data_IF_086840433164
#
_entry.id   IF_086840433164
#
_cell.length_a   1.000
_cell.length_b   1.000
_cell.length_c   1.000
_cell.angle_alpha   90.00
_cell.angle_beta   90.00
_cell.angle_gamma   90.00
#
_symmetry.space_group_name_H-M   'P 1'
#
loop_
_entity.id
_entity.type
_entity.pdbx_description
1 polymer ?
#
# COMPACT_ATOMS: atom_id res chain seq x y z
N UNK A 1 14.02 21.69 0.11
CA UNK A 1 13.68 20.15 0.02
C UNK A 1 13.05 20.28 1.87
N UNK A 2 13.53 20.71 2.58
CA UNK A 2 13.08 20.37 4.39
C UNK A 2 11.19 20.92 4.04
N UNK A 3 11.00 22.07 3.64
CA UNK A 3 9.69 22.44 3.58
C UNK A 3 8.46 21.59 2.57
N UNK A 4 8.83 20.79 2.18
CA UNK A 4 8.07 19.63 1.10
C UNK A 4 7.83 18.59 1.68
N UNK A 5 8.37 18.02 3.18
CA UNK A 5 8.56 17.38 3.84
C UNK A 5 7.23 16.59 4.87
N UNK A 6 6.58 18.13 4.44
CA UNK A 6 5.61 18.49 5.59
C UNK A 6 4.16 17.87 4.87
N UNK A 7 3.39 16.87 5.62
CA UNK A 7 2.40 16.36 5.72
C UNK A 7 1.35 17.05 6.03
N UNK A 8 1.26 18.16 6.69
CA UNK A 8 -0.01 19.08 7.25
C UNK A 8 -0.69 20.17 5.93
N UNK A 9 -1.84 19.47 5.63
CA UNK A 9 -2.84 20.59 4.88
C UNK A 9 -2.79 21.83 5.30
N UNK A 10 -3.07 21.95 6.03
CA UNK A 10 -3.17 23.33 6.83
C UNK A 10 -2.10 23.79 6.74
N UNK A 11 -0.75 23.34 7.37
CA UNK A 11 0.55 24.14 6.68
C UNK A 11 0.98 24.38 5.62
N UNK A 12 0.64 23.70 4.62
CA UNK A 12 0.81 23.55 3.11
C UNK A 12 -0.33 24.71 2.53
N UNK A 13 -1.43 25.10 3.14
CA UNK A 13 -2.17 25.98 2.63
C UNK A 13 -2.01 27.12 2.95
N UNK A 14 -1.21 27.47 4.46
CA UNK A 14 -0.83 28.71 4.75
C UNK A 14 0.20 28.81 3.67
N UNK A 15 1.79 28.17 3.76
CA UNK A 15 2.72 28.70 3.46
C UNK A 15 2.45 28.82 2.02
N UNK A 16 1.54 28.16 0.99
CA UNK A 16 1.28 28.71 -0.31
C UNK A 16 0.71 30.43 -0.14
N UNK A 17 -0.03 30.25 0.61
CA UNK A 17 -0.55 31.93 0.62
C UNK A 17 0.77 32.85 0.79
N UNK A 18 1.86 32.75 1.65
CA UNK A 18 2.77 32.84 1.68
C UNK A 18 4.05 33.14 0.88
N UNK A 19 3.70 32.71 -0.07
CA UNK A 19 4.72 32.06 -1.53
C UNK A 19 4.34 33.39 -2.21
N UNK A 20 4.74 34.15 -3.12
CA UNK A 20 4.55 34.73 -4.62
C UNK A 20 4.36 34.07 -5.73
N UNK A 21 4.11 34.53 -6.64
CA UNK A 21 3.64 34.10 -7.90
C UNK A 21 4.50 33.47 -8.36
N UNK A 22 5.62 33.98 -8.87
CA UNK A 22 6.94 33.57 -9.31
C UNK A 22 7.51 32.70 -8.34
N UNK A 23 7.58 32.70 -7.41
CA UNK A 23 8.01 31.54 -6.50
C UNK A 23 7.29 30.43 -6.42
N UNK A 24 5.94 30.59 -6.65
CA UNK A 24 5.12 28.95 -6.83
C UNK A 24 5.03 28.41 -8.04
N UNK A 25 5.74 28.74 -8.98
CA UNK A 25 6.13 28.92 -10.58
C UNK A 25 7.47 28.03 -10.48
N UNK A 26 8.44 28.17 -9.72
CA UNK A 26 9.50 28.01 -9.30
C UNK A 26 9.39 26.54 -8.44
N UNK A 27 8.38 26.70 -7.54
CA UNK A 27 8.36 25.45 -6.79
C UNK A 27 7.98 24.53 -7.67
N UNK A 28 6.83 24.47 -8.74
CA UNK A 28 6.23 23.27 -8.89
C UNK A 28 7.24 23.18 -10.25
N UNK A 29 8.17 23.61 -10.59
CA UNK A 29 9.32 23.06 -11.49
C UNK A 29 10.20 22.08 -10.70
N UNK A 30 10.43 22.36 -9.82
CA UNK A 30 10.84 21.34 -8.38
C UNK A 30 10.37 20.03 -8.32
N UNK A 31 9.20 20.03 -7.99
CA UNK A 31 8.00 19.70 -7.66
C UNK A 31 8.45 18.44 -8.78
N UNK A 32 7.95 18.77 -10.10
CA UNK A 32 7.65 18.31 -10.97
C UNK A 32 9.34 17.40 -11.37
N UNK A 33 10.42 17.72 -10.93
CA UNK A 33 11.95 16.92 -11.14
C UNK A 33 11.61 16.14 -9.93
N UNK A 34 11.08 16.24 -8.82
CA UNK A 34 11.52 15.39 -7.74
C UNK A 34 10.21 14.20 -7.63
N UNK A 35 9.09 14.50 -8.26
CA UNK A 35 8.17 13.71 -9.10
C UNK A 35 8.94 12.24 -9.61
N UNK A 36 10.13 12.56 -10.30
CA UNK A 36 10.39 11.61 -11.29
C UNK A 36 11.61 11.20 -10.35
N UNK A 37 12.17 11.67 -9.59
CA UNK A 37 13.26 11.09 -8.81
C UNK A 37 12.44 10.21 -7.50
N UNK A 38 11.53 10.27 -6.96
CA UNK A 38 11.11 10.04 -5.35
C UNK A 38 9.45 9.66 -5.74
N UNK A 39 9.45 8.54 -6.18
CA UNK A 39 7.94 8.24 -6.01
C UNK A 39 7.25 7.79 -4.82
N UNK A 40 7.80 7.11 -4.28
CA UNK A 40 7.16 6.99 -2.95
C UNK A 40 6.32 8.43 -2.06
N UNK A 41 6.87 9.71 -2.76
CA UNK A 41 6.73 10.74 -1.98
C UNK A 41 5.83 11.63 -3.19
N UNK A 42 5.38 11.01 -3.81
CA UNK A 42 4.30 11.03 -5.02
C UNK A 42 3.22 11.88 -4.28
N UNK A 43 2.62 11.88 -3.36
CA UNK A 43 1.16 11.85 -2.58
C UNK A 43 1.43 13.24 -2.28
N UNK A 44 2.36 13.68 -1.30
CA UNK A 44 2.61 14.62 -0.66
C UNK A 44 3.26 15.60 -1.53
N UNK A 45 3.47 15.56 -2.57
CA UNK A 45 4.19 16.44 -4.10
C UNK A 45 2.89 16.65 -4.27
N UNK A 46 1.97 15.84 -4.61
CA UNK A 46 0.77 15.81 -5.49
C UNK A 46 0.07 17.15 -4.67
N UNK A 47 -0.41 16.96 -3.44
CA UNK A 47 -1.12 18.01 -2.38
C UNK A 47 -0.54 19.62 -2.18
N UNK A 48 0.99 19.01 -2.32
CA UNK A 48 1.87 20.32 -2.49
C UNK A 48 1.34 21.44 -3.99
N UNK A 49 1.29 20.22 -4.42
CA UNK A 49 1.14 20.90 -5.92
C UNK A 49 -0.22 21.72 -6.11
N UNK A 50 -1.41 20.92 -5.73
CA UNK A 50 -2.86 21.21 -5.53
C UNK A 50 -2.61 22.43 -4.55
N UNK A 51 -2.09 23.03 -3.85
CA UNK A 51 -2.57 23.54 -2.71
C UNK A 51 -1.61 24.79 -3.91
N UNK A 52 -0.53 25.10 -4.33
CA UNK A 52 -0.03 25.95 -5.04
C UNK A 52 -1.11 26.73 -5.79
N UNK A 53 -1.17 25.51 -7.16
CA UNK A 53 -1.83 25.80 -8.63
C UNK A 53 -3.37 26.76 -7.79
N UNK A 54 -4.01 26.23 -6.93
CA UNK A 54 -5.44 26.91 -6.75
C UNK A 54 -5.14 28.33 -5.86
N UNK A 55 -3.91 28.53 -4.88
CA UNK A 55 -3.67 29.82 -4.17
C UNK A 55 -2.80 30.57 -5.38
N UNK A 56 -2.46 30.40 -6.24
CA UNK A 56 -1.99 30.96 -7.35
C UNK A 56 -2.08 30.58 -9.02
N UNK A 57 -3.76 30.26 -8.89
CA UNK A 57 -4.19 30.11 -10.32
C UNK A 57 -4.39 31.49 -11.32
N UNK A 58 -4.53 32.84 -10.73
CA UNK A 58 -4.29 33.88 -11.30
C UNK A 58 -3.25 34.24 -12.17
N UNK A 59 -2.22 33.81 -11.19
CA UNK A 59 -0.95 34.42 -11.76
C UNK A 59 -0.94 33.43 -12.69
N UNK A 60 -1.05 32.37 -12.37
CA UNK A 60 -0.82 31.44 -13.18
C UNK A 60 -0.95 31.41 -14.53
N UNK A 61 -2.75 31.76 -14.98
CA UNK A 61 -3.27 31.96 -16.25
C UNK A 61 -3.31 33.45 -16.74
N UNK A 62 -2.76 34.11 -15.67
CA UNK A 62 -2.02 35.39 -16.41
C UNK A 62 -0.84 35.91 -17.30
N UNK A 63 0.26 34.57 -16.80
CA UNK A 63 1.55 34.74 -17.32
C UNK A 63 1.50 32.92 -18.36
N UNK A 64 1.11 32.92 -19.45
CA UNK A 64 1.03 31.85 -19.92
C UNK A 64 2.21 31.29 -20.51
N UNK A 65 3.18 32.64 -20.54
CA UNK A 65 4.68 32.01 -21.39
C UNK A 65 5.19 31.35 -20.32
N UNK A 66 5.36 31.92 -19.24
CA UNK A 66 6.15 31.80 -18.14
C UNK A 66 5.83 30.25 -17.47
N UNK A 67 4.44 30.13 -17.30
CA UNK A 67 3.70 28.89 -16.92
C UNK A 67 3.82 28.06 -18.08
N UNK A 68 3.37 27.68 -19.06
CA UNK A 68 3.17 26.74 -19.70
C UNK A 68 4.74 25.79 -19.68
N UNK A 69 6.09 26.13 -19.69
CA UNK A 69 7.33 25.43 -19.26
C UNK A 69 6.92 24.73 -18.43
N UNK A 70 6.40 24.99 -17.29
CA UNK A 70 6.05 24.43 -15.75
C UNK A 70 4.89 23.63 -15.96
N UNK A 71 3.88 23.64 -16.08
CA UNK A 71 2.85 23.21 -15.75
C UNK A 71 2.44 22.16 -17.46
N UNK A 72 2.98 22.01 -18.30
CA UNK A 72 2.95 21.20 -19.24
C UNK A 72 3.51 19.80 -19.05
N UNK A 73 4.77 19.85 -18.40
CA UNK A 73 5.64 18.53 -17.83
C UNK A 73 5.23 18.16 -16.49
N UNK A 74 4.67 19.14 -15.89
CA UNK A 74 3.78 18.33 -14.62
C UNK A 74 2.38 17.68 -14.81
N UNK A 75 1.88 18.20 -15.86
CA UNK A 75 0.33 17.55 -16.32
C UNK A 75 0.85 16.52 -17.27
N UNK A 76 1.80 16.04 -18.07
CA UNK A 76 2.41 15.00 -18.48
C UNK A 76 2.65 14.01 -17.22
N UNK A 77 3.54 14.44 -16.51
CA UNK A 77 3.85 13.46 -14.96
C UNK A 77 2.47 12.52 -14.56
N UNK A 78 2.03 13.83 -13.62
CA UNK A 78 0.76 13.51 -13.40
C UNK A 78 -0.31 12.14 -14.44
N UNK A 79 -0.97 12.62 -15.77
CA UNK A 79 -1.05 11.65 -16.66
C UNK A 79 -0.39 10.69 -16.82
N UNK A 80 0.96 10.36 -16.75
CA UNK A 80 1.24 8.81 -17.19
C UNK A 80 1.42 7.97 -15.53
N UNK A 81 1.38 8.78 -14.36
CA UNK A 81 1.21 8.00 -13.48
C UNK A 81 -0.42 7.97 -13.01
N UNK A 82 -1.46 8.33 -13.34
CA UNK A 82 -2.72 8.20 -13.50
C UNK A 82 -3.07 6.96 -14.49
N UNK A 83 -2.64 7.19 -15.71
CA UNK A 83 -2.43 5.84 -16.47
C UNK A 83 -2.38 4.33 -16.06
N UNK A 84 -1.12 4.02 -14.91
CA UNK A 84 -0.67 3.43 -14.31
C UNK A 84 -1.59 2.52 -13.19
N UNK A 85 -2.07 4.16 -12.45
CA UNK A 85 -3.00 3.63 -11.09
C UNK A 85 -3.92 2.58 -11.30
N UNK A 86 -4.20 2.34 -12.18
CA UNK A 86 -5.59 1.22 -12.72
C UNK A 86 -4.95 0.29 -12.64
N UNK A 87 -3.86 -0.40 -13.21
CA UNK A 87 -3.68 -1.42 -13.58
C UNK A 87 -2.81 -1.71 -12.21
N UNK A 88 -1.94 -0.74 -11.01
CA UNK A 88 -1.61 -1.25 -10.08
C UNK A 88 -2.34 -1.39 -8.97
N UNK A 89 -3.60 -0.92 -9.16
CA UNK A 89 -4.61 -0.98 -7.91
C UNK A 89 -5.05 -2.49 -8.10
N UNK A 90 -5.10 -2.97 -9.12
CA UNK A 90 -5.89 -4.35 -9.52
C UNK A 90 -4.90 -5.33 -9.14
N UNK A 91 -3.40 -5.43 -9.02
CA UNK A 91 -2.05 -6.27 -9.29
C UNK A 91 -1.95 -5.97 -7.05
N UNK A 92 -2.29 -4.93 -6.87
CA UNK A 92 -2.09 -4.55 -5.42
C UNK A 92 -3.47 -5.66 -4.63
N UNK A 93 -4.44 -5.47 -5.47
CA UNK A 93 -6.01 -6.49 -4.82
C UNK A 93 -5.68 -7.61 -5.05
N UNK A 94 -4.99 -8.09 -6.25
CA UNK A 94 -4.25 -9.80 -6.41
C UNK A 94 -3.44 -10.16 -5.50
N UNK A 95 -2.55 -9.34 -4.85
CA UNK A 95 -1.57 -9.86 -4.18
C UNK A 95 -2.21 -9.64 -3.10
N UNK A 96 -2.47 -8.81 -2.22
CA UNK A 96 -4.05 -8.92 -1.41
C UNK A 96 -4.53 -9.83 -0.86
N UNK A 97 -5.36 -10.26 -2.13
CA UNK A 97 -6.52 -11.48 -2.16
C UNK A 97 -5.50 -12.81 -1.78
N UNK A 98 -3.88 -13.41 -2.37
CA UNK A 98 -3.34 -14.13 -1.93
C UNK A 98 -2.91 -14.43 -0.68
N UNK A 99 -2.74 -13.70 -0.30
CA UNK A 99 -2.10 -13.30 1.24
C UNK A 99 -2.73 -13.45 2.15
N UNK A 100 -4.47 -12.88 1.83
CA UNK A 100 -5.54 -12.99 2.92
C UNK A 100 -5.82 -14.40 2.46
N UNK A 101 -5.73 -15.48 1.85
CA UNK A 101 -5.83 -16.63 1.65
C UNK A 101 -4.67 -17.46 2.22
N UNK A 102 -3.38 -17.10 1.89
CA UNK A 102 -2.46 -17.37 2.93
C UNK A 102 -2.35 -17.68 3.98
N UNK A 103 -2.78 -16.11 4.80
CA UNK A 103 -3.12 -16.38 6.36
C UNK A 103 -4.30 -16.78 7.00
N UNK A 104 -5.34 -17.02 6.18
CA UNK A 104 -6.59 -17.66 6.32
C UNK A 104 -5.63 -19.22 6.29
N UNK A 105 -5.34 -19.94 5.52
CA UNK A 105 -4.73 -21.36 5.70
C UNK A 105 -3.73 -21.39 6.73
N UNK A 106 -3.03 -20.94 6.94
CA UNK A 106 -1.70 -21.08 8.12
C UNK A 106 -2.84 -20.99 9.62
N UNK A 107 -3.69 -19.97 9.74
CA UNK A 107 -4.82 -20.16 11.13
C UNK A 107 -5.63 -21.69 11.21
N UNK A 108 -5.93 -22.09 10.15
CA UNK A 108 -6.73 -23.39 10.13
C UNK A 108 -5.74 -24.54 9.96
N UNK A 109 -4.20 -24.42 10.11
CA UNK A 109 -3.41 -25.51 10.47
C UNK A 109 -2.95 -25.43 11.81
N UNK A 110 -2.96 -24.15 11.79
CA UNK A 110 -2.47 -24.18 13.24
C UNK A 110 -3.84 -24.50 14.03
N UNK A 111 -4.97 -24.43 14.25
CA UNK A 111 -6.07 -25.20 14.82
C UNK A 111 -6.20 -26.60 15.08
N UNK A 112 -5.84 -27.56 14.09
CA UNK A 112 -6.07 -28.76 13.48
C UNK A 112 -4.71 -29.66 14.52
N UNK A 113 -5.36 -29.80 15.99
CA UNK A 113 -4.74 -30.45 16.95
C UNK A 113 -4.39 -31.78 16.29
N UNK A 114 -3.06 -31.81 16.56
CA UNK A 114 -3.20 -33.86 16.16
C UNK A 114 -4.22 -34.42 16.39
N UNK A 115 -4.59 -35.36 15.26
CA UNK A 115 -5.55 -36.81 15.87
C UNK A 115 -4.87 -37.47 17.28
N UNK A 116 -5.73 -37.23 18.40
CA UNK A 116 -5.03 -37.85 19.78
C UNK A 116 -4.30 -39.44 19.04
N UNK A 117 -3.51 -40.37 19.27
CA UNK A 117 -3.17 -41.89 18.93
C UNK A 117 -4.40 -42.42 19.42
N UNK A 118 -5.02 -43.15 18.54
CA UNK A 118 -6.31 -44.19 18.84
C UNK A 118 -5.84 -45.20 20.45
N UNK A 119 -5.86 -44.83 21.56
CA UNK A 119 -5.45 -46.07 22.36
C UNK A 119 -5.84 -47.07 21.99
N UNK A 120 -4.28 -48.03 21.58
CA UNK A 120 -4.67 -49.55 21.24
C UNK A 120 -5.17 -50.49 22.62
N UNK A 121 -6.16 -50.69 22.62
CA UNK A 121 -7.16 -51.74 22.83
C UNK A 121 -6.17 -53.04 23.23
N UNK A 122 -5.73 -52.83 24.80
CA UNK A 122 -5.15 -54.45 24.38
C UNK A 122 -6.16 -55.27 25.13
N UNK A 123 -6.70 -56.16 24.38
CA UNK A 123 -6.89 -57.70 24.78
C UNK A 123 -6.39 -58.05 25.23
N UNK A 124 -6.47 -58.01 26.77
CA UNK A 124 -6.09 -59.31 27.55
C UNK A 124 -7.20 -59.85 27.31
N UNK A 125 -6.68 -61.53 26.63
CA UNK A 125 -7.19 -62.71 26.18
C UNK A 125 -6.68 -63.80 27.03
N UNK A 126 -6.83 -64.07 28.33
CA UNK A 126 -6.44 -64.83 29.28
C UNK A 126 -7.39 -66.12 29.34
N UNK A 127 -6.97 -67.09 28.09
CA UNK A 127 -8.15 -68.44 27.99
C UNK A 127 -7.31 -69.51 28.69
N UNK A 128 -7.66 -69.46 29.84
CA UNK A 128 -7.12 -70.65 30.46
C UNK A 128 -7.81 -71.64 29.99
N UNK A 129 -6.94 -72.64 29.44
CA UNK A 129 -7.53 -74.12 29.01
C UNK A 129 -7.29 -75.14 30.53
N UNK A 130 -8.39 -75.54 30.65
CA UNK A 130 -8.21 -76.56 31.68
C UNK A 130 -8.36 -77.67 30.81
N UNK A 131 -7.84 -78.47 30.99
CA UNK A 131 -7.43 -80.00 30.32
C UNK A 131 -7.33 -81.37 31.28
N UNK A 132 -8.96 -81.64 31.70
CA UNK A 132 -9.21 -82.55 32.43
C UNK A 132 -9.33 -83.72 31.56
N UNK A 133 -8.61 -84.75 31.50
CA UNK A 133 -8.27 -85.99 31.38
C UNK A 133 -8.67 -87.11 32.48
N UNK A 134 -10.32 -86.98 32.50
CA UNK A 134 -9.98 -88.38 32.99
C UNK A 134 -10.36 -89.37 32.43
N UNK A 135 -9.56 -90.93 32.35
CA UNK A 135 -9.62 -92.00 31.91
C UNK A 135 -11.44 -92.77 32.58
N UNK A 136 -12.37 -93.30 31.50
CA UNK A 136 -12.48 -95.11 31.74
C UNK A 136 -13.48 -95.51 30.58
#
# INVERSE_FOLDING_TARGET
>A
DRVLHTTNNAVMAATARDITGPEAAQILSHICVALDKSPTRAMVLAEWARNLLLVHAGYLSGHPEDTSAVIAPLLESFHQRSAYFSALSKLHGRVQAIINVCTATQQHSAKQTPPEPLAKHGGDDDAAYDNDVAMD
#
